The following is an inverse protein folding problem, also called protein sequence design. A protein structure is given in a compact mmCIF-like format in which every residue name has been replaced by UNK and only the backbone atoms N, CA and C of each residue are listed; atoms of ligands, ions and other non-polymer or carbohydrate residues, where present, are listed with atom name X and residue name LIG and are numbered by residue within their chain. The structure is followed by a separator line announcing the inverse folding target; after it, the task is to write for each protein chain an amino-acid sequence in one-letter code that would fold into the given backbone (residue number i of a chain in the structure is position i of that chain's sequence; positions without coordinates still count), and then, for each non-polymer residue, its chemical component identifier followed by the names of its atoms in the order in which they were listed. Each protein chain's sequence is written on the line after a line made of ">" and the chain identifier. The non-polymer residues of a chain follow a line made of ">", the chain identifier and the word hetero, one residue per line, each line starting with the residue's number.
data_IF_772505377373
#
_entry.id   IF_772505377373
#
_cell.length_a   1.000
_cell.length_b   1.000
_cell.length_c   1.000
_cell.angle_alpha   90.00
_cell.angle_beta   90.00
_cell.angle_gamma   90.00
#
_symmetry.space_group_name_H-M   'P 1'
#
loop_
_entity.id
_entity.type
_entity.pdbx_description
1 polymer ?
#
# COMPACT_ATOMS: atom_id res chain seq x y z
N UNK A 1 -16.18 -34.82 -25.69
CA UNK A 1 -16.79 -34.74 -24.79
C UNK A 1 -15.22 -35.55 -23.89
N UNK A 2 -14.86 -34.55 -22.62
CA UNK A 2 -13.86 -35.00 -21.71
C UNK A 2 -13.25 -33.75 -21.00
N UNK A 3 -14.17 -33.19 -19.97
CA UNK A 3 -13.66 -32.45 -19.11
C UNK A 3 -13.12 -33.11 -18.20
N UNK A 4 -11.40 -32.68 -17.64
CA UNK A 4 -11.64 -33.37 -16.93
C UNK A 4 -11.08 -32.48 -15.27
N UNK A 5 -11.77 -33.56 -14.49
CA UNK A 5 -12.42 -32.71 -13.08
C UNK A 5 -11.02 -32.63 -12.33
N UNK A 6 -10.92 -31.22 -12.22
CA UNK A 6 -10.15 -30.65 -11.75
C UNK A 6 -10.45 -30.75 -10.19
N UNK A 7 -9.94 -31.27 -9.55
CA UNK A 7 -9.68 -31.79 -7.86
C UNK A 7 -9.58 -30.59 -6.57
N UNK A 8 -10.56 -30.37 -5.58
CA UNK A 8 -10.63 -29.97 -4.74
C UNK A 8 -8.84 -30.04 -3.79
N UNK A 9 -8.70 -28.76 -3.56
CA UNK A 9 -7.61 -28.76 -2.56
C UNK A 9 -7.36 -27.52 -1.60
N UNK A 10 -8.18 -27.32 -0.48
CA UNK A 10 -7.87 -26.74 0.38
C UNK A 10 -6.59 -27.04 1.17
N UNK A 11 -5.22 -25.69 1.19
CA UNK A 11 -4.46 -25.83 2.15
C UNK A 11 -4.07 -24.41 2.67
N UNK A 12 -5.20 -24.27 3.78
CA UNK A 12 -4.57 -22.76 4.54
C UNK A 12 -2.96 -22.59 5.03
N UNK A 13 -2.53 -21.51 4.09
CA UNK A 13 -1.06 -20.75 4.24
C UNK A 13 -1.47 -19.57 3.83
N UNK A 14 -1.37 -18.86 4.94
CA UNK A 14 -1.52 -17.54 4.95
C UNK A 14 -0.24 -16.56 4.63
N UNK A 15 0.96 -17.07 3.95
CA UNK A 15 2.35 -16.87 4.30
C UNK A 15 2.35 -16.51 2.65
N UNK A 16 3.46 -15.29 2.31
CA UNK A 16 4.12 -15.32 1.25
C UNK A 16 4.96 -16.47 0.64
N UNK A 17 4.53 -17.35 0.15
CA UNK A 17 5.48 -18.57 -0.67
C UNK A 17 6.19 -17.98 -1.23
N UNK A 18 7.87 -18.36 -1.59
CA UNK A 18 8.81 -18.27 -2.36
C UNK A 18 8.72 -19.19 -3.50
N UNK A 19 9.00 -19.13 -4.61
CA UNK A 19 8.76 -19.86 -5.63
C UNK A 19 10.14 -21.06 -5.80
N UNK A 20 10.45 -21.98 -6.41
CA UNK A 20 11.26 -22.89 -6.54
C UNK A 20 12.78 -21.87 -7.30
N UNK A 21 11.82 -20.81 -8.21
CA UNK A 21 12.98 -19.88 -8.82
C UNK A 21 13.36 -18.98 -7.86
N UNK A 22 13.11 -18.69 -6.97
CA UNK A 22 13.47 -17.74 -6.16
C UNK A 22 12.37 -15.96 -6.40
N UNK A 23 12.01 -16.53 -7.46
CA UNK A 23 10.91 -15.73 -7.72
C UNK A 23 9.57 -15.25 -6.35
N UNK A 24 9.30 -13.87 -6.26
CA UNK A 24 7.88 -13.99 -5.56
C UNK A 24 6.87 -14.46 -5.91
N UNK A 25 6.17 -15.71 -5.35
CA UNK A 25 4.58 -16.39 -6.17
C UNK A 25 4.22 -15.00 -6.18
N UNK A 26 3.52 -14.51 -7.21
CA UNK A 26 2.18 -13.64 -7.15
C UNK A 26 1.11 -13.99 -6.00
N UNK A 27 0.94 -12.74 -5.42
CA UNK A 27 -0.09 -13.06 -3.91
C UNK A 27 -1.54 -13.78 -4.75
N UNK A 28 -1.97 -14.88 -4.07
CA UNK A 28 -2.50 -15.70 -4.33
C UNK A 28 -4.35 -14.21 -4.81
N UNK A 29 -5.50 -14.30 -5.47
CA UNK A 29 -6.65 -13.14 -5.31
C UNK A 29 -7.27 -13.17 -3.81
N UNK A 30 -6.65 -13.70 -3.41
CA UNK A 30 -7.47 -13.93 -1.83
C UNK A 30 -6.07 -13.18 -0.55
N UNK A 31 -5.12 -13.16 -0.69
CA UNK A 31 -3.59 -12.67 -0.10
C UNK A 31 -3.92 -11.38 -0.37
N UNK A 32 -4.31 -11.25 -1.79
CA UNK A 32 -4.15 -9.51 -2.13
C UNK A 32 -5.67 -8.87 -1.72
N UNK A 33 -6.50 -9.67 -1.31
CA UNK A 33 -7.85 -9.27 -0.37
C UNK A 33 -7.27 -8.60 1.09
N UNK A 34 -6.40 -9.78 1.40
CA UNK A 34 -6.26 -9.39 3.02
C UNK A 34 -5.50 -8.52 2.52
N UNK A 35 -4.26 -8.01 2.06
CA UNK A 35 -3.65 -7.02 2.51
C UNK A 35 -3.97 -6.23 1.86
N UNK A 36 -4.74 -5.92 1.05
CA UNK A 36 -5.41 -4.68 1.02
C UNK A 36 -6.68 -4.58 2.43
N UNK A 37 -7.73 -5.41 2.77
CA UNK A 37 -8.06 -5.44 4.05
C UNK A 37 -7.44 -4.48 5.40
N UNK A 38 -6.31 -5.08 5.24
CA UNK A 38 -5.30 -4.95 6.60
C UNK A 38 -4.93 -3.83 6.45
N UNK A 39 -4.22 -2.92 5.32
CA UNK A 39 -3.96 -1.97 4.56
C UNK A 39 -5.20 -0.56 5.29
N UNK A 40 -6.30 -0.76 4.78
CA UNK A 40 -7.43 -0.12 5.12
C UNK A 40 -7.94 0.02 6.25
N UNK A 41 -7.71 -1.11 6.89
CA UNK A 41 -7.59 -0.82 8.49
C UNK A 41 -6.59 -0.16 8.89
N UNK A 42 -5.28 -0.07 8.65
CA UNK A 42 -4.20 0.38 9.10
C UNK A 42 -4.50 2.32 8.99
N UNK A 43 -4.42 2.68 7.90
CA UNK A 43 -5.02 3.92 7.42
C UNK A 43 -6.26 4.60 7.87
N UNK A 44 -7.04 3.76 8.23
CA UNK A 44 -8.65 4.24 9.05
C UNK A 44 -7.77 4.81 10.24
N UNK A 45 -7.01 3.92 11.34
CA UNK A 45 -6.68 4.08 12.13
C UNK A 45 -5.90 5.38 12.49
N UNK A 46 -4.89 5.70 11.26
CA UNK A 46 -3.92 6.85 11.48
C UNK A 46 -4.81 8.06 10.67
N UNK A 47 -6.07 8.09 10.35
CA UNK A 47 -7.06 8.84 10.05
C UNK A 47 -7.93 9.51 11.17
N UNK A 48 -8.08 8.24 12.08
CA UNK A 48 -8.39 8.68 13.43
C UNK A 48 -7.81 9.02 14.30
N UNK A 49 -6.50 9.31 14.21
CA UNK A 49 -5.83 9.79 14.69
C UNK A 49 -4.94 11.09 14.35
N UNK A 50 -5.65 11.37 13.18
CA UNK A 50 -4.74 12.69 12.45
C UNK A 50 -3.29 12.46 12.28
N UNK A 51 -2.88 11.36 11.86
CA UNK A 51 -1.66 10.93 11.53
C UNK A 51 -1.49 10.77 9.60
N UNK A 52 -1.06 11.82 9.35
CA UNK A 52 -1.04 11.62 7.84
C UNK A 52 0.35 11.01 7.48
N UNK A 53 1.12 11.42 7.75
CA UNK A 53 2.62 10.91 7.40
C UNK A 53 3.09 10.24 8.55
N UNK A 54 3.05 8.34 8.08
CA UNK A 54 3.49 7.70 9.48
C UNK A 54 4.63 7.08 9.28
N UNK A 55 5.61 8.14 8.02
CA UNK A 55 7.24 7.71 7.57
C UNK A 55 7.98 8.40 8.13
N UNK A 56 8.02 9.40 7.37
CA UNK A 56 9.00 10.80 7.28
C UNK A 56 9.33 11.75 8.53
N UNK A 57 8.56 11.86 9.43
CA UNK A 57 8.17 12.47 10.14
C UNK A 57 8.34 11.89 11.79
N UNK A 58 9.41 12.25 12.29
CA UNK A 58 9.53 11.43 13.92
C UNK A 58 8.05 11.57 14.84
N UNK A 59 7.44 12.84 14.91
CA UNK A 59 5.83 12.70 15.70
C UNK A 59 5.05 11.83 15.49
N UNK A 60 4.90 11.66 13.51
CA UNK A 60 3.66 10.62 12.81
C UNK A 60 4.37 9.25 12.79
N UNK A 61 5.67 8.43 13.08
CA UNK A 61 6.19 7.67 13.50
C UNK A 61 5.84 7.83 14.55
N UNK A 62 6.08 7.94 15.78
CA UNK A 62 5.98 7.85 17.38
C UNK A 62 3.95 7.56 17.47
N UNK A 63 3.57 8.53 16.58
CA UNK A 63 1.79 8.53 16.81
C UNK A 63 1.10 7.16 16.08
N UNK A 64 2.07 6.92 15.12
CA UNK A 64 1.65 5.59 14.34
C UNK A 64 1.68 4.48 15.33
N UNK A 65 3.35 4.54 15.95
CA UNK A 65 3.35 3.04 16.80
C UNK A 65 2.67 2.79 17.80
N UNK A 66 2.52 4.03 18.50
CA UNK A 66 1.47 4.23 20.05
C UNK A 66 -0.24 3.92 19.20
N UNK A 67 -0.25 4.45 18.97
CA UNK A 67 -2.45 3.90 18.26
C UNK A 67 -2.50 2.82 17.22
N UNK A 68 -1.30 2.81 16.19
CA UNK A 68 -1.96 2.08 15.23
C UNK A 68 -0.87 0.63 15.20
N UNK A 69 0.20 0.40 15.96
CA UNK A 69 1.04 -0.52 15.83
C UNK A 69 0.86 -1.45 15.97
N UNK A 70 -0.48 -2.09 16.49
CA UNK A 70 -1.22 -3.52 16.52
C UNK A 70 -1.72 -3.45 14.83
N UNK A 71 -2.57 -2.85 14.04
CA UNK A 71 -2.81 -2.23 12.46
C UNK A 71 -1.42 -2.27 11.74
N UNK A 72 0.03 -1.71 12.25
CA UNK A 72 0.90 -1.78 11.28
C UNK A 72 1.34 -3.20 11.19
N UNK A 73 1.47 -4.04 12.46
CA UNK A 73 2.24 -5.66 12.39
C UNK A 73 1.50 -6.05 11.54
N UNK A 74 -0.21 -6.17 11.56
CA UNK A 74 -0.99 -7.12 10.59
C UNK A 74 -0.88 -6.69 9.44
N UNK A 75 -0.66 -4.98 8.77
CA UNK A 75 -0.53 -4.74 7.66
C UNK A 75 1.12 -5.63 6.98
N UNK A 76 2.08 -5.61 7.72
CA UNK A 76 3.25 -6.12 7.10
C UNK A 76 3.13 -7.76 7.72
N UNK A 77 2.52 -8.08 7.82
CA UNK A 77 2.12 -9.28 8.35
C UNK A 77 1.52 -10.37 7.29
N UNK A 78 0.36 -9.05 6.63
CA UNK A 78 -1.06 -9.77 5.22
C UNK A 78 0.18 -8.97 3.95
N UNK A 79 0.60 -8.10 3.76
CA UNK A 79 1.39 -7.94 2.73
C UNK A 79 2.95 -7.77 2.51
N UNK A 80 3.38 -7.83 1.21
CA UNK A 80 4.99 -7.75 1.09
C UNK A 80 5.40 -6.32 1.56
N UNK A 81 6.55 -6.75 2.08
CA UNK A 81 7.39 -5.31 2.74
C UNK A 81 6.98 -4.54 1.97
N UNK A 82 7.64 -4.68 0.21
CA UNK A 82 7.95 -3.73 -0.63
C UNK A 82 6.60 -2.79 -0.64
N UNK A 83 5.17 -3.61 -0.96
CA UNK A 83 4.01 -2.99 -0.62
C UNK A 83 3.54 -2.10 0.09
N UNK A 84 3.78 -2.46 1.06
CA UNK A 84 3.87 -1.67 2.84
C UNK A 84 4.41 -0.35 2.57
N UNK A 85 5.97 -0.39 2.40
CA UNK A 85 6.72 1.25 1.69
C UNK A 85 5.85 1.86 1.15
N UNK A 86 5.81 1.00 -0.29
CA UNK A 86 4.87 1.95 -1.26
C UNK A 86 3.64 2.50 -1.19
N UNK A 87 2.47 1.65 -0.55
CA UNK A 87 1.39 2.54 0.44
C UNK A 87 1.21 3.63 0.95
N UNK A 88 2.62 3.15 1.94
CA UNK A 88 2.51 4.34 3.39
C UNK A 88 3.28 5.29 2.53
N UNK A 89 4.18 5.74 1.60
CA UNK A 89 4.76 6.48 0.63
C UNK A 89 3.72 7.48 0.01
N UNK A 90 2.47 6.36 -0.44
CA UNK A 90 1.47 6.96 -1.60
C UNK A 90 0.72 7.55 -1.45
N UNK A 91 0.47 7.45 0.34
CA UNK A 91 -0.45 7.85 1.05
C UNK A 91 -0.04 9.35 0.87
N UNK A 92 1.18 9.79 1.42
CA UNK A 92 1.81 11.21 1.64
C UNK A 92 1.76 12.24 0.63
N UNK A 93 1.89 11.36 -0.92
CA UNK A 93 2.88 11.90 -2.13
C UNK A 93 1.02 12.04 -2.79
N UNK A 94 -0.23 11.53 -2.65
CA UNK A 94 -1.45 11.32 -3.12
C UNK A 94 -1.86 13.02 -2.35
N UNK A 95 -1.77 12.83 -0.88
CA UNK A 95 -2.07 13.75 -0.23
C UNK A 95 -1.56 15.35 -0.73
N UNK A 96 -0.13 15.80 -0.91
CA UNK A 96 0.63 16.26 -1.55
C UNK A 96 0.10 16.61 -3.21
N UNK A 97 -0.38 16.10 -3.68
CA UNK A 97 -0.87 16.57 -5.50
C UNK A 97 -2.01 17.24 -5.32
N UNK A 98 -2.90 16.42 -4.28
CA UNK A 98 -4.19 16.90 -3.90
C UNK A 98 -3.97 18.49 -3.58
N UNK A 99 -3.20 18.86 -2.14
CA UNK A 99 -3.03 20.47 -1.99
C UNK A 99 -2.19 21.46 -3.06
N UNK A 100 -1.49 20.72 -4.20
CA UNK A 100 -0.87 21.06 -5.29
C UNK A 100 -2.08 21.80 -5.67
N UNK A 101 -3.18 20.55 -6.29
CA UNK A 101 -3.87 20.69 -7.24
C UNK A 101 -4.72 21.74 -6.55
N UNK A 102 -5.96 22.02 -5.67
CA UNK A 102 -6.48 22.57 -4.96
C UNK A 102 -5.56 24.17 -4.87
N UNK A 103 -4.12 24.12 -4.61
CA UNK A 103 -3.82 25.79 -4.42
C UNK A 103 -3.69 26.28 -6.02
N UNK A 104 -3.65 24.98 -7.13
CA UNK A 104 -3.84 25.55 -8.52
C UNK A 104 -5.04 25.95 -8.93
N UNK A 105 -6.00 25.41 -8.31
CA UNK A 105 -7.27 26.03 -8.38
C UNK A 105 -7.61 27.33 -7.67
N UNK A 106 -7.35 27.47 -6.59
CA UNK A 106 -7.43 28.24 -5.89
C UNK A 106 -7.37 29.81 -6.66
N UNK A 107 -5.75 29.64 -7.52
CA UNK A 107 -5.16 30.96 -7.70
C UNK A 107 -5.36 30.91 -9.53
N UNK A 108 -6.66 30.48 -10.23
CA UNK A 108 -7.43 30.70 -11.07
C UNK A 108 -6.51 30.77 -12.58
N UNK A 109 -5.53 29.92 -12.62
CA UNK A 109 -4.86 29.90 -13.45
C UNK A 109 -4.20 28.28 -13.96
N UNK A 110 -4.49 27.61 -14.87
CA UNK A 110 -3.20 26.53 -15.90
C UNK A 110 -2.52 25.64 -14.98
N UNK A 111 -2.88 24.32 -14.98
CA UNK A 111 -2.59 23.37 -14.71
C UNK A 111 -1.14 23.11 -15.75
N UNK A 112 0.11 23.63 -15.59
CA UNK A 112 1.13 22.82 -15.89
C UNK A 112 1.36 21.89 -15.30
N UNK A 113 0.81 20.57 -15.89
CA UNK A 113 1.44 19.25 -15.49
C UNK A 113 3.18 19.80 -14.71
N UNK A 114 3.45 19.28 -13.76
CA UNK A 114 4.82 18.56 -13.57
C UNK A 114 5.54 17.96 -14.48
N UNK A 115 6.37 17.93 -15.62
CA UNK A 115 6.97 17.06 -16.37
C UNK A 115 7.73 16.29 -15.39
N UNK A 116 7.35 15.02 -15.15
CA UNK A 116 7.78 13.86 -13.91
C UNK A 116 9.35 13.39 -15.49
N UNK A 117 10.21 13.46 -15.19
CA UNK A 117 11.63 13.41 -15.37
C UNK A 117 11.46 11.42 -15.95
N UNK A 118 10.93 11.56 -17.84
CA UNK A 118 11.30 10.19 -18.23
C UNK A 118 11.96 9.42 -17.93
N UNK A 119 12.22 8.30 -17.51
CA UNK A 119 13.37 7.75 -17.25
C UNK A 119 14.02 7.30 -18.72
N UNK A 120 15.16 7.79 -18.68
CA UNK A 120 16.18 7.98 -19.58
C UNK A 120 16.60 6.60 -20.26
N UNK A 121 15.53 5.95 -20.99
CA UNK A 121 16.05 4.97 -21.71
C UNK A 121 17.12 4.92 -22.49
N UNK A 122 18.26 4.18 -21.73
CA UNK A 122 19.29 3.58 -22.55
C UNK A 122 19.95 2.38 -22.70
#
# INVERSE_FOLDING_TARGET
>A
MGWQLWGSGSSDDSGVKKTTGGAFESPSRSNRKQCYAARDAFFECLDKNNVLDSINTKDGRAKAASFCGQFDKEFEKNCAHSWVEYFKKQRVVNYQREQTIKRIESQGGDIVAPQLPLPSSK
#
